data_IF_184887602461
#
_entry.id   IF_184887602461
#
_cell.length_a   1.000
_cell.length_b   1.000
_cell.length_c   1.000
_cell.angle_alpha   90.00
_cell.angle_beta   90.00
_cell.angle_gamma   90.00
#
_symmetry.space_group_name_H-M   'P 1'
#
loop_
_entity.id
_entity.type
_entity.pdbx_description
1 polymer ?
#
# COMPACT_ATOMS: atom_id res chain seq x y z
N UNK A 1 -26.89 -38.26 39.52
CA UNK A 1 -26.29 -38.10 38.93
C UNK A 1 -26.16 -36.92 38.06
N UNK A 2 -25.02 -36.27 38.21
CA UNK A 2 -25.10 -34.51 37.91
C UNK A 2 -24.89 -34.40 36.12
N UNK A 3 -25.80 -34.04 35.48
CA UNK A 3 -25.60 -33.47 34.27
C UNK A 3 -24.99 -32.44 34.05
N UNK A 4 -23.59 -32.24 33.69
CA UNK A 4 -23.00 -30.91 33.55
C UNK A 4 -23.16 -30.30 31.84
N UNK A 5 -23.74 -28.99 32.38
CA UNK A 5 -23.92 -28.28 31.12
C UNK A 5 -22.82 -27.28 30.92
N UNK A 6 -21.94 -27.66 30.14
CA UNK A 6 -20.97 -27.09 29.40
C UNK A 6 -21.69 -25.51 28.80
N UNK A 7 -21.11 -24.58 29.07
CA UNK A 7 -21.49 -22.91 28.56
C UNK A 7 -20.03 -22.74 27.87
N UNK A 8 -20.77 -22.16 26.51
CA UNK A 8 -19.31 -22.20 25.14
C UNK A 8 -19.62 -20.59 25.82
N UNK A 9 -18.59 -19.62 26.34
CA UNK A 9 -18.30 -18.44 26.51
C UNK A 9 -17.88 -18.37 24.83
N UNK A 10 -19.04 -17.08 23.89
CA UNK A 10 -18.65 -16.80 23.20
C UNK A 10 -17.17 -15.22 23.64
N UNK A 11 -16.33 -15.27 23.10
CA UNK A 11 -15.13 -14.10 23.88
C UNK A 11 -15.12 -13.11 22.36
N UNK A 12 -16.25 -12.03 22.88
CA UNK A 12 -16.19 -10.53 22.66
C UNK A 12 -14.88 -10.33 22.33
N UNK A 13 -13.95 -10.76 21.34
CA UNK A 13 -13.15 -9.92 20.69
C UNK A 13 -13.13 -8.21 20.43
N UNK A 14 -13.22 -7.55 21.64
CA UNK A 14 -13.24 -5.64 21.69
C UNK A 14 -11.59 -5.68 21.19
N UNK A 15 -11.55 -4.56 20.23
CA UNK A 15 -10.43 -4.61 19.70
C UNK A 15 -9.89 -3.08 20.65
N UNK A 16 -8.36 -3.11 20.80
CA UNK A 16 -8.36 -1.84 21.84
C UNK A 16 -8.20 -0.28 21.21
N UNK A 17 -8.96 0.16 22.08
CA UNK A 17 -9.06 1.86 22.32
C UNK A 17 -7.28 2.52 21.52
N UNK A 18 -7.58 2.47 19.95
CA UNK A 18 -6.44 2.96 19.14
C UNK A 18 -6.24 2.14 17.95
N UNK A 19 -6.72 1.06 18.00
CA UNK A 19 -6.16 0.23 17.27
C UNK A 19 -6.70 0.69 15.59
N UNK A 20 -6.02 0.49 14.48
CA UNK A 20 -6.53 0.69 13.51
C UNK A 20 -8.17 0.13 12.69
N UNK A 21 -8.85 0.93 12.34
CA UNK A 21 -9.60 0.26 11.79
C UNK A 21 -10.01 -1.06 10.69
N UNK A 22 -9.73 -1.57 10.67
CA UNK A 22 -9.31 -2.63 9.67
C UNK A 22 -11.09 -3.48 9.12
N UNK A 23 -11.62 -3.58 8.41
CA UNK A 23 -12.53 -4.71 7.51
C UNK A 23 -11.47 -5.51 6.87
N UNK A 24 -12.14 -6.75 7.44
CA UNK A 24 -11.80 -7.68 6.17
C UNK A 24 -10.35 -8.30 6.84
N UNK A 25 -9.96 -8.15 7.52
CA UNK A 25 -8.32 -8.30 7.92
C UNK A 25 -8.07 -9.92 7.85
N UNK A 26 -8.84 -10.72 7.63
CA UNK A 26 -8.29 -11.97 7.70
C UNK A 26 -8.36 -12.02 5.94
N UNK A 27 -7.95 -11.75 5.53
CA UNK A 27 -8.07 -12.18 4.27
C UNK A 27 -6.25 -12.42 4.21
N UNK A 28 -5.76 -13.51 3.19
CA UNK A 28 -4.48 -14.14 2.77
C UNK A 28 -3.79 -13.12 1.86
N UNK A 29 -2.38 -12.48 2.37
CA UNK A 29 -1.79 -11.96 1.29
C UNK A 29 -0.38 -13.19 1.19
N UNK A 30 -0.74 -13.67 -0.20
CA UNK A 30 -0.31 -14.87 -0.84
C UNK A 30 1.60 -15.33 -0.75
N UNK A 31 1.36 -14.19 -0.68
CA UNK A 31 3.06 -14.02 -0.87
C UNK A 31 3.77 -14.49 -1.64
N UNK A 32 3.32 -14.71 -2.83
CA UNK A 32 3.76 -15.15 -4.43
C UNK A 32 5.06 -14.53 -4.72
N UNK A 33 5.40 -15.70 -5.57
CA UNK A 33 6.76 -15.30 -6.43
C UNK A 33 6.41 -13.47 -7.24
N UNK A 34 7.52 -12.80 -7.28
CA UNK A 34 7.41 -11.34 -8.00
C UNK A 34 6.97 -11.17 -9.16
N UNK A 35 7.65 -11.68 -9.84
CA UNK A 35 7.00 -11.98 -11.37
C UNK A 35 5.60 -12.62 -11.63
N UNK A 36 5.23 -13.31 -10.78
CA UNK A 36 3.64 -14.27 -10.65
C UNK A 36 2.76 -12.91 -10.17
N UNK A 37 2.97 -12.24 -9.11
CA UNK A 37 2.62 -11.41 -8.43
C UNK A 37 2.27 -10.04 -9.50
N UNK A 38 3.41 -9.71 -10.19
CA UNK A 38 3.65 -8.46 -11.08
C UNK A 38 2.19 -8.57 -12.23
N UNK A 39 2.56 -10.20 -12.86
CA UNK A 39 2.00 -10.56 -14.01
C UNK A 39 0.12 -10.05 -13.63
N UNK A 40 -0.02 -11.07 -12.70
CA UNK A 40 -1.55 -10.88 -12.24
C UNK A 40 -1.85 -9.60 -11.93
N UNK A 41 -1.19 -8.89 -11.21
CA UNK A 41 -2.23 -7.24 -10.97
C UNK A 41 -1.86 -6.98 -12.11
N UNK A 42 -1.46 -6.49 -13.06
CA UNK A 42 -0.97 -5.54 -14.40
C UNK A 42 -2.18 -6.04 -15.00
N UNK A 43 -3.28 -7.52 -14.95
CA UNK A 43 -4.68 -7.13 -15.56
C UNK A 43 -5.54 -6.50 -15.12
N UNK A 44 -5.27 -6.52 -13.54
CA UNK A 44 -6.45 -5.68 -12.48
C UNK A 44 -7.04 -4.58 -13.02
N UNK A 45 -8.61 -4.18 -13.19
CA UNK A 45 -8.96 -2.81 -13.63
C UNK A 45 -8.51 -2.05 -12.75
N UNK A 46 -8.57 -2.33 -11.20
CA UNK A 46 -8.62 -1.41 -10.08
C UNK A 46 -7.52 -2.43 -9.39
N UNK A 47 -6.42 -1.95 -8.54
CA UNK A 47 -6.06 -2.81 -7.43
C UNK A 47 -6.85 -2.57 -6.12
N UNK A 48 -6.84 -3.36 -5.51
CA UNK A 48 -7.54 -3.10 -3.72
C UNK A 48 -6.07 -3.47 -2.75
N UNK A 49 -7.00 -2.66 -1.72
CA UNK A 49 -6.07 -2.29 -0.52
C UNK A 49 -5.03 -3.80 -0.43
N UNK A 50 -5.79 -4.46 -0.22
CA UNK A 50 -4.64 -5.41 0.15
C UNK A 50 -3.65 -5.65 -0.88
N UNK A 51 -3.66 -6.01 -2.03
CA UNK A 51 -2.49 -6.13 -3.02
C UNK A 51 -1.89 -4.79 -3.24
N UNK A 52 -2.31 -3.51 -2.86
CA UNK A 52 -1.35 -2.49 -2.93
C UNK A 52 -0.57 -3.09 -1.45
N UNK A 53 -1.16 -3.23 -0.37
CA UNK A 53 0.16 -3.49 0.92
C UNK A 53 0.78 -4.54 0.33
N UNK A 54 0.97 -5.82 -0.34
CA UNK A 54 1.25 -6.90 -0.55
C UNK A 54 2.41 -6.36 -1.68
N UNK A 55 2.25 -5.45 -2.77
CA UNK A 55 3.36 -4.99 -3.70
C UNK A 55 4.04 -4.32 -2.74
N UNK A 56 3.89 -3.21 -2.22
CA UNK A 56 4.46 -2.23 -0.61
C UNK A 56 5.93 -3.29 -0.34
N UNK A 57 5.19 -4.32 0.33
CA UNK A 57 6.05 -5.36 0.60
C UNK A 57 7.42 -5.75 0.18
N UNK A 58 6.33 -6.48 -1.06
CA UNK A 58 7.69 -6.82 -2.14
C UNK A 58 8.36 -6.12 -2.48
N UNK A 59 8.09 -4.38 -3.01
CA UNK A 59 9.15 -3.27 -2.93
C UNK A 59 10.10 -3.57 -1.58
N UNK A 60 9.79 -3.49 -0.33
CA UNK A 60 10.45 -3.28 0.68
C UNK A 60 11.47 -5.22 1.02
N UNK A 61 11.51 -6.17 0.01
CA UNK A 61 11.91 -7.26 0.08
C UNK A 61 11.46 -8.51 0.89
N UNK A 62 10.24 -8.44 1.33
CA UNK A 62 9.45 -8.96 2.26
C UNK A 62 8.38 -9.90 1.09
N UNK A 63 8.60 -11.20 1.58
CA UNK A 63 8.02 -12.43 0.83
C UNK A 63 7.09 -13.07 1.60
N UNK A 64 6.77 -12.46 2.47
CA UNK A 64 5.93 -13.67 3.72
C UNK A 64 4.79 -14.05 3.73
N UNK A 65 4.16 -14.97 3.61
CA UNK A 65 2.85 -14.84 3.74
C UNK A 65 2.34 -14.72 5.25
N UNK A 66 1.21 -13.47 4.84
CA UNK A 66 0.69 -12.88 6.19
C UNK A 66 -0.80 -12.39 5.94
N UNK A 67 -1.42 -12.41 6.80
CA UNK A 67 -2.63 -11.61 6.78
C UNK A 67 -2.87 -10.34 5.96
N UNK A 68 -3.75 -9.76 5.65
CA UNK A 68 -3.95 -7.82 5.85
C UNK A 68 -4.06 -7.29 7.43
N UNK A 69 -4.44 -7.71 7.76
CA UNK A 69 -4.03 -7.27 9.26
C UNK A 69 -3.19 -7.14 9.86
N UNK A 70 -1.84 -8.00 9.82
CA UNK A 70 -0.66 -8.37 10.31
C UNK A 70 0.15 -7.04 9.26
N UNK A 71 0.02 -7.24 7.86
CA UNK A 71 0.45 -6.17 7.16
C UNK A 71 0.67 -5.00 7.26
N UNK A 72 -0.70 -4.22 7.39
CA UNK A 72 -1.02 -2.87 8.04
C UNK A 72 -0.52 -3.04 9.52
N UNK A 73 -0.48 -3.98 10.04
CA UNK A 73 0.59 -3.71 11.50
C UNK A 73 1.99 -3.18 11.18
N UNK A 74 2.32 -4.33 10.26
CA UNK A 74 4.33 -3.95 10.01
C UNK A 74 4.22 -2.83 9.24
N UNK A 75 3.64 -2.67 8.40
CA UNK A 75 3.23 -1.08 7.62
C UNK A 75 2.73 0.37 8.45
N UNK A 76 2.56 -0.03 9.35
CA UNK A 76 2.40 0.68 10.61
C UNK A 76 3.59 1.31 11.45
N UNK A 77 4.29 0.50 11.85
CA UNK A 77 5.25 -0.25 12.58
C UNK A 77 6.36 0.58 11.67
N UNK A 78 6.69 0.19 10.68
CA UNK A 78 7.02 1.22 9.44
C UNK A 78 7.27 2.69 9.06
N UNK A 79 6.07 3.10 9.72
CA UNK A 79 5.10 4.83 9.52
C UNK A 79 5.38 4.49 7.70
N UNK A 80 5.25 3.55 7.24
CA UNK A 80 4.59 3.87 5.99
C UNK A 80 2.93 3.96 5.29
N UNK A 81 2.40 3.14 6.15
CA UNK A 81 1.05 3.75 6.14
C UNK A 81 0.56 4.84 7.87
N UNK A 82 -0.68 5.46 7.88
CA UNK A 82 -0.62 5.92 8.96
C UNK A 82 -2.40 5.35 9.30
N UNK A 83 -1.96 5.20 10.81
CA UNK A 83 -2.83 4.13 11.65
C UNK A 83 -4.12 4.49 11.89
N UNK A 84 -4.41 6.52 11.73
CA UNK A 84 -5.54 7.01 11.80
C UNK A 84 -6.39 6.56 10.29
N UNK A 85 -5.96 5.55 9.12
CA UNK A 85 -6.62 5.56 8.02
C UNK A 85 -7.48 4.00 8.59
N UNK A 86 -8.85 4.11 7.84
CA UNK A 86 -9.76 2.90 7.46
C UNK A 86 -8.93 2.35 6.31
N UNK A 87 -8.61 1.24 6.66
CA UNK A 87 -8.18 0.22 5.64
C UNK A 87 -9.21 -1.26 5.60
N UNK A 88 -9.79 -1.85 4.23
CA UNK A 88 -10.48 -2.37 4.25
C UNK A 88 -9.92 -3.34 2.80
N UNK A 89 -9.76 -4.61 3.32
CA UNK A 89 -8.74 -5.31 2.19
C UNK A 89 -9.59 -5.40 0.63
N UNK A 90 -10.99 -5.39 0.29
CA UNK A 90 -11.37 -5.30 -1.13
C UNK A 90 -11.79 -3.48 -1.20
N UNK A 91 -11.40 -2.98 -0.91
CA UNK A 91 -11.44 -1.44 -1.20
C UNK A 91 -10.64 -1.39 -2.52
N UNK A 92 -11.12 -0.58 -3.23
CA UNK A 92 -9.96 -0.26 -4.18
C UNK A 92 -9.14 1.06 -3.62
N UNK A 93 -7.56 0.74 -3.98
CA UNK A 93 -6.53 1.56 -3.76
C UNK A 93 -6.62 3.05 -4.54
N UNK A 94 -6.54 4.17 -3.66
CA UNK A 94 -6.40 5.13 -4.24
C UNK A 94 -5.14 5.97 -4.61
N UNK A 95 -5.31 6.53 -5.94
CA UNK A 95 -3.78 7.22 -6.02
C UNK A 95 -2.86 8.16 -4.64
N UNK A 96 -3.62 8.37 -3.51
CA UNK A 96 -3.55 9.56 -2.74
C UNK A 96 -2.64 8.03 -1.33
N UNK A 97 -3.60 7.14 -1.47
CA UNK A 97 -2.68 6.07 -0.53
C UNK A 97 -1.57 5.47 -0.83
N UNK A 98 -1.71 5.39 -2.26
CA UNK A 98 -0.56 4.41 -3.11
C UNK A 98 0.48 5.56 -3.18
N UNK A 99 0.34 6.93 -3.82
CA UNK A 99 1.54 7.82 -3.16
C UNK A 99 2.02 7.88 -2.29
N UNK A 100 1.31 7.81 -0.98
CA UNK A 100 1.62 8.27 0.12
C UNK A 100 2.87 6.93 0.74
N UNK A 101 2.52 5.72 0.27
CA UNK A 101 2.92 4.73 0.87
C UNK A 101 4.55 4.35 -0.19
N UNK A 102 4.36 4.77 -1.79
CA UNK A 102 5.44 4.94 -1.75
C UNK A 102 6.45 6.22 -1.24
N UNK A 103 6.56 7.13 -1.13
CA UNK A 103 6.72 7.91 -0.67
C UNK A 103 7.37 7.77 0.36
N UNK A 104 7.15 7.00 1.36
CA UNK A 104 7.59 6.59 2.82
C UNK A 104 8.22 5.40 2.62
N UNK A 105 8.03 4.68 1.65
CA UNK A 105 9.18 3.19 1.43
C UNK A 105 10.28 3.52 0.45
N UNK A 106 10.17 4.42 -0.33
CA UNK A 106 11.23 5.47 -0.69
C UNK A 106 12.03 5.71 -0.06
N UNK A 107 11.91 6.44 0.87
CA UNK A 107 12.71 7.76 1.95
C UNK A 107 12.80 8.84 1.26
N UNK A 108 11.55 9.05 0.68
CA UNK A 108 11.87 10.52 -0.84
C UNK A 108 12.02 11.69 0.47
N UNK A 109 13.09 12.68 0.19
CA UNK A 109 12.92 13.94 0.99
C UNK A 109 12.06 14.77 -0.28
N UNK A 110 11.49 15.23 0.33
CA UNK A 110 10.35 16.03 -0.54
C UNK A 110 11.24 17.34 -0.37
N UNK A 111 10.06 18.23 -0.82
CA UNK A 111 10.60 20.09 -0.85
C UNK A 111 10.45 20.52 0.28
N UNK A 112 10.47 22.20 0.44
CA UNK A 112 10.14 22.32 1.52
C UNK A 112 8.94 22.56 2.06
N UNK A 113 7.71 22.60 1.43
CA UNK A 113 6.86 22.47 2.09
C UNK A 113 6.05 20.67 3.20
N UNK A 114 6.81 19.94 2.15
CA UNK A 114 6.47 18.37 2.88
C UNK A 114 7.23 18.15 4.13
N UNK A 115 8.57 19.34 4.29
CA UNK A 115 9.30 19.20 5.59
C UNK A 115 8.57 20.28 6.41
N UNK A 116 7.76 20.87 6.39
CA UNK A 116 6.65 22.08 7.04
C UNK A 116 5.70 21.55 7.37
N UNK A 117 4.28 20.99 6.28
CA UNK A 117 3.32 20.69 6.75
C UNK A 117 3.37 18.91 7.00
N UNK A 118 4.54 18.64 6.88
CA UNK A 118 4.52 16.83 6.88
C UNK A 118 4.15 16.30 5.89
N UNK A 119 4.15 14.18 5.77
CA UNK A 119 3.62 13.77 4.54
C UNK A 119 1.95 13.82 4.50
N UNK A 120 1.33 14.46 3.68
CA UNK A 120 0.10 13.99 3.27
C UNK A 120 -0.05 13.47 1.96
N UNK A 121 -1.06 12.81 1.90
CA UNK A 121 -1.68 12.01 0.61
C UNK A 121 -1.72 13.11 -0.25
N UNK A 122 -2.41 14.35 -0.51
CA UNK A 122 -2.44 15.18 -1.39
C UNK A 122 -1.15 15.86 -1.79
N UNK A 123 -0.11 16.03 -0.42
CA UNK A 123 1.57 16.17 -1.19
C UNK A 123 2.70 15.28 -1.67
N UNK A 124 2.27 14.40 -1.28
CA UNK A 124 2.83 12.92 -1.52
C UNK A 124 3.05 12.62 -2.82
N UNK A 125 1.29 12.60 -3.54
CA UNK A 125 0.94 12.63 -4.83
C UNK A 125 1.68 13.76 -5.76
N UNK A 126 1.73 14.86 -4.71
CA UNK A 126 2.17 16.15 -5.83
C UNK A 126 3.69 16.01 -6.13
N UNK A 127 4.75 15.25 -5.01
CA UNK A 127 5.94 15.20 -5.49
C UNK A 127 6.24 13.58 -6.11
N UNK A 128 5.68 12.77 -6.08
CA UNK A 128 5.68 11.41 -6.94
C UNK A 128 5.26 11.84 -8.39
N UNK A 129 4.22 13.08 -8.85
CA UNK A 129 3.86 13.37 -9.91
C UNK A 129 5.29 14.52 -11.06
N UNK A 130 5.29 15.33 -9.52
CA UNK A 130 6.60 16.07 -10.25
C UNK A 130 7.89 15.40 -10.40
N UNK A 131 7.95 14.15 -9.61
CA UNK A 131 9.10 13.35 -10.21
C UNK A 131 9.06 12.07 -10.74
N UNK A 132 8.06 12.38 -11.93
CA UNK A 132 7.72 11.69 -12.71
C UNK A 132 7.34 9.93 -12.39
N UNK A 133 7.17 9.96 -11.14
CA UNK A 133 6.64 8.16 -10.44
C UNK A 133 5.81 7.98 -10.59
N UNK A 134 4.63 8.91 -11.11
CA UNK A 134 3.09 8.87 -11.06
C UNK A 134 2.41 10.14 -12.10
N UNK A 135 2.02 9.34 -12.73
CA UNK A 135 1.38 10.62 -14.21
C UNK A 135 0.22 11.23 -13.66
N UNK A 136 -0.13 12.09 -13.83
CA UNK A 136 -1.23 13.06 -13.45
C UNK A 136 -2.64 12.63 -13.20
N UNK A 137 -3.12 13.12 -11.96
CA UNK A 137 -4.76 12.62 -11.89
C UNK A 137 -5.16 13.12 -10.34
N UNK A 138 -5.88 12.56 -9.99
CA UNK A 138 -6.64 13.32 -8.33
C UNK A 138 -6.28 12.31 -7.24
N UNK A 139 -6.41 12.46 -6.57
CA UNK A 139 -5.78 12.10 -5.05
C UNK A 139 -7.12 10.46 -4.50
N UNK A 140 -8.33 10.84 -5.01
CA UNK A 140 -9.01 9.71 -4.74
C UNK A 140 -9.25 8.74 -6.25
N UNK A 141 -8.78 9.17 -6.86
CA UNK A 141 -8.99 8.40 -8.48
C UNK A 141 -8.71 6.69 -7.72
N UNK A 142 -8.88 5.78 -8.34
CA UNK A 142 -8.52 3.71 -7.74
C UNK A 142 -7.44 4.48 -8.78
N UNK A 143 -6.18 3.39 -8.93
CA UNK A 143 -5.26 3.00 -9.53
C UNK A 143 -5.80 1.89 -10.01
N UNK A 144 -5.09 1.88 -11.37
CA UNK A 144 -5.23 0.46 -12.31
C UNK A 144 -3.98 -0.51 -11.72
N UNK A 145 -4.40 -1.87 -12.17
CA UNK A 145 -3.03 -3.00 -12.08
C UNK A 145 -1.94 -2.30 -12.37
N UNK A 146 -1.58 -2.06 -14.28
CA UNK A 146 -0.96 -1.93 -15.05
C UNK A 146 0.19 -0.34 -14.09
N UNK A 147 -1.02 0.27 -13.92
CA UNK A 147 -0.61 1.63 -13.10
C UNK A 147 0.64 0.99 -12.12
N UNK A 148 -0.16 0.72 -11.17
CA UNK A 148 0.30 0.80 -9.93
C UNK A 148 2.24 -0.37 -9.91
N UNK A 149 1.74 -1.28 -10.97
CA UNK A 149 2.95 -2.05 -11.47
C UNK A 149 4.08 -1.42 -11.94
N UNK A 150 3.77 -0.12 -12.84
CA UNK A 150 4.72 0.83 -13.53
C UNK A 150 5.50 1.53 -12.29
N UNK A 151 4.43 2.24 -11.16
CA UNK A 151 4.62 2.79 -10.14
C UNK A 151 6.16 1.90 -9.57
N UNK A 152 5.83 0.88 -9.24
CA UNK A 152 6.05 -0.12 -8.13
C UNK A 152 7.66 -0.41 -9.02
N UNK A 153 7.99 -0.50 -10.16
CA UNK A 153 8.94 -0.79 -10.99
C UNK A 153 9.95 0.81 -10.89
N UNK A 154 9.12 1.71 -10.80
CA UNK A 154 9.80 3.27 -10.96
C UNK A 154 10.03 3.54 -9.68
N UNK A 155 9.41 2.74 -8.60
CA UNK A 155 10.30 3.29 -7.43
C UNK A 155 11.56 2.02 -6.94
N UNK A 156 11.43 0.80 -7.28
CA UNK A 156 12.30 -0.51 -7.25
C UNK A 156 13.72 0.03 -7.81
N UNK A 157 13.33 1.12 -9.13
CA UNK A 157 14.70 1.81 -9.38
C UNK A 157 15.19 3.03 -8.82
N UNK A 158 14.28 3.87 -7.97
CA UNK A 158 14.98 4.76 -7.28
C UNK A 158 15.25 4.20 -6.22
N UNK A 159 15.26 2.86 -5.47
CA UNK A 159 15.40 2.26 -4.10
C UNK A 159 16.63 1.81 -4.55
N UNK A 160 17.31 1.45 -5.95
CA UNK A 160 18.53 0.44 -6.20
C UNK A 160 19.57 1.80 -6.64
N UNK A 161 19.05 2.47 -7.14
CA UNK A 161 19.90 3.60 -8.26
C UNK A 161 19.91 5.38 -7.55
N UNK A 162 19.21 5.53 -6.85
CA UNK A 162 18.51 6.99 -5.99
C UNK A 162 17.96 7.81 -6.86
N UNK A 163 18.06 7.20 -8.81
CA UNK A 163 16.86 7.91 -9.95
C UNK A 163 16.37 6.89 -10.23
N UNK A 164 15.22 7.99 -11.06
CA UNK A 164 14.50 7.22 -11.97
C UNK A 164 14.88 7.62 -13.34
N UNK A 165 15.20 6.67 -14.08
CA UNK A 165 15.88 6.99 -15.60
C UNK A 165 14.93 7.85 -16.59
N UNK A 166 14.98 8.74 -17.27
CA UNK A 166 14.11 9.08 -17.69
C UNK A 166 13.17 8.36 -18.91
N UNK A 167 14.08 6.87 -19.12
CA UNK A 167 13.60 5.92 -19.88
C UNK A 167 12.11 5.50 -19.63
N UNK A 168 12.13 5.27 -18.06
CA UNK A 168 11.24 4.91 -17.20
C UNK A 168 9.42 5.91 -17.38
N UNK A 169 9.79 7.40 -17.08
CA UNK A 169 9.38 8.09 -17.10
C UNK A 169 8.73 8.50 -18.21
N UNK A 170 9.14 8.23 -19.48
CA UNK A 170 8.64 8.23 -20.93
C UNK A 170 7.56 7.51 -21.37
N UNK A 171 8.27 6.10 -20.85
CA UNK A 171 6.84 5.01 -21.59
C UNK A 171 6.30 4.95 -20.28
N UNK A 172 5.99 5.80 -19.58
CA UNK A 172 4.74 5.79 -18.42
C UNK A 172 3.43 7.20 -18.69
N UNK A 173 4.31 8.23 -20.00
CA UNK A 173 2.94 8.84 -20.25
C UNK A 173 2.53 8.35 -21.50
N UNK A 174 1.17 7.66 -21.28
CA UNK A 174 0.14 7.35 -21.92
C UNK A 174 -0.06 9.02 -22.80
N UNK A 175 0.13 9.36 -24.41
CA UNK A 175 0.00 10.21 -25.00
C UNK A 175 -1.28 10.86 -25.21
#
# INVERSE_FOLDING_TARGET
MVTALLAVTLASCQAPPGAPAIANGQAALPGTDSAEYLDDLSSQPTVTEARALEGILLLLGQQQKTTFAEAVQLLIERKIVDAAWDFQADRAMTRGKAAYMIYQACNIRGGLMLTLAGPSRRYCLKELQYRGLMSPGLSYNPVTGMEYVAILARADELRQTGKVSAVMIREGGLP
#
